data_IF_745261405805
#
_entry.id   IF_745261405805
#
_cell.length_a   1.000
_cell.length_b   1.000
_cell.length_c   1.000
_cell.angle_alpha   90.00
_cell.angle_beta   90.00
_cell.angle_gamma   90.00
#
_symmetry.space_group_name_H-M   'P 1'
#
loop_
_entity.id
_entity.type
_entity.pdbx_description
1 polymer ?
#
# COMPACT_ATOMS: atom_id res chain seq x y z
N UNK A 1 -40.60 -5.95 36.71
CA UNK A 1 -40.28 -5.93 38.00
C UNK A 1 -39.45 -7.32 38.20
N UNK A 2 -38.31 -7.54 38.39
CA UNK A 2 -37.79 -8.79 38.72
C UNK A 2 -37.44 -9.99 38.11
N UNK A 3 -36.07 -10.43 37.83
CA UNK A 3 -35.03 -10.96 38.08
C UNK A 3 -34.30 -12.53 37.47
N UNK A 4 -33.30 -12.36 37.67
CA UNK A 4 -32.40 -14.13 37.54
C UNK A 4 -32.05 -14.45 36.48
N UNK A 5 -31.18 -14.93 35.83
CA UNK A 5 -29.99 -15.50 36.26
C UNK A 5 -29.70 -16.99 35.95
N UNK A 6 -28.96 -17.33 34.94
CA UNK A 6 -28.70 -18.63 35.48
C UNK A 6 -26.94 -18.83 33.57
N UNK A 7 -26.15 -18.14 34.17
CA UNK A 7 -24.90 -19.17 34.84
C UNK A 7 -25.01 -20.25 33.52
N UNK A 8 -23.43 -19.91 33.03
CA UNK A 8 -22.83 -21.00 32.60
C UNK A 8 -21.40 -20.72 32.08
N UNK A 9 -20.35 -20.32 32.94
CA UNK A 9 -19.21 -20.54 32.69
C UNK A 9 -18.55 -21.57 31.99
N UNK A 10 -18.17 -21.64 31.09
CA UNK A 10 -16.98 -22.65 30.68
C UNK A 10 -15.33 -21.82 29.94
N UNK A 11 -14.99 -21.11 30.91
CA UNK A 11 -13.12 -20.81 30.47
C UNK A 11 -12.50 -22.06 30.48
N UNK A 12 -12.13 -22.17 29.06
CA UNK A 12 -10.93 -23.26 28.60
C UNK A 12 -9.39 -21.98 28.20
N UNK A 13 -8.90 -21.69 29.24
CA UNK A 13 -7.68 -20.97 28.65
C UNK A 13 -6.28 -21.64 28.29
N UNK A 14 -5.46 -20.91 27.47
CA UNK A 14 -4.43 -20.71 27.34
C UNK A 14 -3.62 -22.38 26.44
N UNK A 15 -2.89 -21.84 25.07
CA UNK A 15 -1.96 -21.90 24.98
C UNK A 15 -1.19 -21.24 23.52
N UNK A 16 -0.16 -20.02 24.31
CA UNK A 16 0.56 -19.55 23.27
C UNK A 16 1.51 -20.15 23.12
N UNK A 17 2.32 -20.77 21.60
CA UNK A 17 3.31 -21.60 21.57
C UNK A 17 3.60 -21.06 20.05
N UNK A 18 4.20 -20.45 20.19
CA UNK A 18 5.56 -20.40 19.17
C UNK A 18 6.41 -21.19 19.01
N UNK A 19 6.81 -21.91 17.67
CA UNK A 19 7.79 -22.20 17.11
C UNK A 19 8.31 -21.87 15.36
N UNK A 20 9.33 -21.05 15.48
CA UNK A 20 9.88 -21.60 14.39
C UNK A 20 10.39 -22.97 14.21
N UNK A 21 10.14 -23.72 13.06
CA UNK A 21 10.97 -24.49 12.49
C UNK A 21 10.83 -25.04 11.16
N UNK A 22 11.84 -24.59 10.32
CA UNK A 22 11.78 -24.88 8.70
C UNK A 22 11.40 -26.39 8.56
N UNK A 23 10.59 -26.74 7.17
CA UNK A 23 10.66 -27.57 6.70
C UNK A 23 9.84 -27.58 5.72
N UNK A 24 10.18 -28.05 4.36
CA UNK A 24 9.56 -27.45 3.29
C UNK A 24 8.40 -28.65 2.23
N UNK A 25 7.88 -28.54 1.17
CA UNK A 25 6.82 -29.04 0.64
C UNK A 25 5.63 -29.58 0.96
N UNK A 26 4.73 -29.25 0.24
CA UNK A 26 3.41 -29.01 -0.61
C UNK A 26 2.53 -28.08 -1.38
N UNK A 27 2.02 -28.27 -2.07
CA UNK A 27 1.41 -27.56 -2.79
C UNK A 27 -0.29 -27.10 -2.41
N UNK A 28 -0.66 -25.94 -2.21
CA UNK A 28 -2.15 -25.61 -1.95
C UNK A 28 -2.57 -24.69 -3.45
N UNK A 29 -2.47 -25.99 -4.33
CA UNK A 29 -3.61 -25.67 -5.47
C UNK A 29 -4.77 -25.28 -5.08
N UNK A 30 -5.32 -24.17 -4.63
CA UNK A 30 -6.43 -24.12 -4.18
C UNK A 30 -7.19 -22.38 -3.96
N UNK A 31 -7.00 -21.78 -5.17
CA UNK A 31 -8.22 -20.39 -5.53
C UNK A 31 -7.39 -19.91 -6.21
N UNK A 32 -7.97 -20.28 -7.28
CA UNK A 32 -7.62 -19.33 -8.47
C UNK A 32 -9.50 -18.85 -8.08
N UNK A 33 -9.55 -17.59 -8.46
CA UNK A 33 -10.92 -16.82 -8.81
C UNK A 33 -11.39 -16.26 -7.39
N UNK A 34 -10.65 -15.18 -7.02
CA UNK A 34 -11.94 -13.82 -6.08
C UNK A 34 -11.06 -13.99 -4.44
N UNK A 35 -10.49 -12.87 -4.01
CA UNK A 35 -10.47 -12.59 -2.77
C UNK A 35 -9.03 -12.34 -2.30
N UNK A 36 -8.66 -10.90 -1.91
CA UNK A 36 -7.74 -10.50 -1.06
C UNK A 36 -6.43 -10.77 -1.15
N UNK A 37 -5.57 -10.23 -2.30
CA UNK A 37 -4.17 -9.92 -2.16
C UNK A 37 -4.05 -9.14 -1.65
N UNK A 38 -4.10 -9.33 -0.15
CA UNK A 38 -3.13 -8.90 0.69
C UNK A 38 -2.07 -8.88 -0.02
N UNK A 39 -1.57 -8.03 -0.98
CA UNK A 39 0.00 -7.75 -1.22
C UNK A 39 0.39 -7.55 0.11
N UNK A 40 1.45 -8.27 0.33
CA UNK A 40 2.24 -8.43 1.64
C UNK A 40 2.97 -6.93 1.77
N UNK A 41 2.31 -6.58 2.36
CA UNK A 41 2.43 -4.52 2.55
C UNK A 41 3.82 -4.30 3.14
N UNK A 42 4.99 -4.68 2.53
CA UNK A 42 6.16 -4.32 2.64
C UNK A 42 6.76 -4.78 1.42
N UNK A 43 6.55 -4.08 0.35
CA UNK A 43 7.76 -3.93 -1.11
C UNK A 43 8.95 -2.89 0.02
N UNK A 44 9.36 -3.33 0.00
CA UNK A 44 11.29 -2.28 0.14
C UNK A 44 11.10 -0.94 -1.21
N UNK A 45 10.79 0.14 -0.61
CA UNK A 45 10.73 0.98 -1.48
C UNK A 45 11.91 0.91 -2.86
N UNK A 46 13.12 0.59 -1.99
CA UNK A 46 14.11 0.64 -3.09
C UNK A 46 14.15 -1.05 -3.35
N UNK A 47 12.98 -2.05 -4.00
CA UNK A 47 13.28 -2.67 -4.84
C UNK A 47 12.93 -2.07 -6.29
N UNK A 48 13.36 -2.23 -7.31
CA UNK A 48 13.27 -2.03 -8.76
C UNK A 48 11.73 -1.93 -9.10
N UNK A 49 11.21 -3.13 -8.85
CA UNK A 49 9.61 -3.12 -9.49
C UNK A 49 8.68 -1.90 -8.70
N UNK A 50 9.04 -1.87 -7.74
CA UNK A 50 8.48 -1.22 -6.64
C UNK A 50 9.00 0.42 -7.33
N UNK A 51 9.97 0.59 -7.68
CA UNK A 51 10.28 1.99 -8.19
C UNK A 51 9.90 2.14 -9.81
N UNK A 52 9.87 1.04 -10.58
CA UNK A 52 8.79 1.13 -11.52
C UNK A 52 8.15 1.68 -11.50
N UNK A 53 6.97 1.03 -10.91
CA UNK A 53 5.81 1.38 -10.61
C UNK A 53 5.83 3.06 -10.27
N UNK A 54 6.33 3.57 -9.20
CA UNK A 54 6.29 4.92 -8.67
C UNK A 54 6.60 5.97 -9.83
N UNK A 55 7.91 5.52 -10.53
CA UNK A 55 8.35 6.27 -11.45
C UNK A 55 6.77 6.27 -13.03
N UNK A 56 6.18 5.21 -12.96
CA UNK A 56 5.34 5.17 -14.11
C UNK A 56 4.05 6.10 -14.00
N UNK A 57 3.74 5.57 -12.43
CA UNK A 57 2.51 6.38 -11.72
C UNK A 57 2.71 7.75 -11.74
N UNK A 58 4.09 8.38 -11.59
CA UNK A 58 4.39 9.93 -11.36
C UNK A 58 4.35 9.87 -12.91
N UNK A 59 4.53 10.07 -13.95
CA UNK A 59 4.66 10.49 -15.18
C UNK A 59 3.11 10.11 -15.69
N UNK A 60 2.40 9.33 -14.96
CA UNK A 60 1.01 9.03 -15.76
C UNK A 60 0.23 10.58 -15.67
N UNK A 61 0.02 10.41 -13.58
CA UNK A 61 -0.02 11.39 -13.49
C UNK A 61 -0.20 13.01 -13.68
N UNK A 62 1.74 12.74 -14.29
CA UNK A 62 2.15 14.37 -14.71
C UNK A 62 1.36 14.65 -16.11
N UNK A 63 1.18 13.57 -17.17
CA UNK A 63 0.74 13.70 -18.30
C UNK A 63 -0.77 13.98 -17.96
N UNK A 64 -0.85 13.15 -17.24
CA UNK A 64 -2.93 14.21 -16.52
C UNK A 64 -2.54 15.54 -16.64
N UNK A 65 -2.10 15.73 -15.61
CA UNK A 65 -2.12 17.39 -14.75
C UNK A 65 -1.26 18.42 -15.64
N UNK A 66 -0.95 17.96 -16.99
CA UNK A 66 -0.28 18.80 -17.92
C UNK A 66 0.93 19.18 -18.06
N UNK A 67 1.53 18.58 -17.06
CA UNK A 67 3.10 18.76 -17.27
C UNK A 67 4.15 18.50 -18.66
N UNK A 68 5.17 20.00 -19.07
CA UNK A 68 5.22 19.31 -20.52
C UNK A 68 6.74 18.53 -20.20
N UNK A 69 6.70 17.29 -20.48
CA UNK A 69 7.96 16.62 -20.72
C UNK A 69 7.77 15.51 -21.34
N UNK A 70 8.99 14.91 -21.75
CA UNK A 70 9.17 13.61 -22.35
C UNK A 70 8.72 12.24 -21.56
N UNK A 71 7.72 11.51 -21.45
CA UNK A 71 7.46 9.82 -21.19
C UNK A 71 8.22 8.92 -21.36
N UNK A 72 8.81 9.09 -22.49
CA UNK A 72 9.66 8.05 -23.48
C UNK A 72 10.63 8.12 -22.95
N UNK A 73 11.07 9.11 -22.64
CA UNK A 73 12.51 9.49 -22.52
C UNK A 73 12.88 9.33 -20.77
N UNK A 74 11.36 9.89 -20.11
CA UNK A 74 12.39 9.60 -18.70
C UNK A 74 12.05 7.77 -18.60
N UNK A 75 11.00 7.55 -19.27
CA UNK A 75 11.11 5.53 -18.84
C UNK A 75 12.43 5.00 -19.39
N UNK A 76 13.27 5.94 -20.44
CA UNK A 76 14.44 5.12 -21.20
C UNK A 76 15.29 5.66 -19.74
N UNK A 77 15.44 6.72 -19.24
CA UNK A 77 16.46 7.36 -18.45
C UNK A 77 16.33 6.22 -16.76
N UNK A 78 14.97 6.13 -16.35
CA UNK A 78 14.84 5.02 -15.37
C UNK A 78 15.09 3.35 -15.53
N UNK A 79 15.05 3.27 -17.02
CA UNK A 79 15.65 1.95 -17.45
C UNK A 79 16.78 1.70 -17.55
N UNK A 80 17.82 2.64 -18.10
CA UNK A 80 19.05 2.55 -18.05
C UNK A 80 19.62 2.72 -16.18
N UNK A 81 19.40 3.73 -15.81
CA UNK A 81 19.42 3.67 -14.47
C UNK A 81 19.41 2.07 -13.62
N UNK A 82 18.27 1.53 -13.63
CA UNK A 82 18.11 0.14 -13.13
C UNK A 82 19.44 -0.88 -13.87
N UNK A 83 19.23 -1.27 -15.04
CA UNK A 83 20.22 -1.71 -16.13
C UNK A 83 21.78 -1.35 -15.57
N UNK A 84 22.07 -0.41 -15.06
CA UNK A 84 23.36 -0.08 -14.92
C UNK A 84 23.77 -1.07 -13.90
N UNK A 85 22.90 -1.64 -12.62
CA UNK A 85 22.89 -2.23 -11.74
C UNK A 85 22.80 -3.56 -11.76
N UNK A 86 22.11 -3.89 -12.72
CA UNK A 86 20.98 -5.28 -12.50
C UNK A 86 20.54 -4.98 -14.29
N UNK A 87 21.37 -5.57 -14.92
CA UNK A 87 21.11 -5.74 -16.63
C UNK A 87 19.95 -7.02 -17.55
N UNK A 88 19.45 -7.41 -16.12
CA UNK A 88 19.13 -8.67 -16.75
C UNK A 88 17.29 -8.36 -16.44
N UNK A 89 17.36 -7.14 -15.44
CA UNK A 89 16.01 -6.94 -15.53
C UNK A 89 15.23 -5.62 -16.43
N UNK A 90 15.94 -5.57 -17.20
CA UNK A 90 15.64 -4.29 -18.24
C UNK A 90 14.22 -4.38 -18.97
N UNK A 91 13.92 -5.62 -19.23
CA UNK A 91 13.09 -5.96 -19.93
C UNK A 91 11.66 -6.28 -18.95
N UNK A 92 12.00 -7.12 -17.90
CA UNK A 92 11.12 -7.28 -16.70
C UNK A 92 10.67 -5.50 -16.10
N UNK A 93 11.55 -4.47 -16.09
CA UNK A 93 10.91 -3.49 -15.14
C UNK A 93 10.40 -2.47 -16.62
N UNK A 94 10.91 -2.25 -17.80
CA UNK A 94 9.96 -2.19 -18.98
C UNK A 94 8.58 -2.86 -18.82
N UNK A 95 8.54 -4.02 -18.78
CA UNK A 95 6.86 -4.82 -18.86
C UNK A 95 5.90 -3.60 -17.53
N UNK A 96 6.67 -3.87 -16.56
CA UNK A 96 6.50 -3.82 -15.20
C UNK A 96 5.66 -1.86 -15.63
N UNK A 97 6.85 -1.13 -15.79
CA UNK A 97 6.43 0.08 -16.05
C UNK A 97 5.14 0.49 -17.25
N UNK A 98 5.31 0.40 -18.18
CA UNK A 98 4.17 -0.21 -19.48
C UNK A 98 2.36 -0.20 -18.35
N UNK A 99 2.89 -1.19 -17.75
CA UNK A 99 1.26 -2.23 -17.01
C UNK A 99 1.17 -0.93 -16.27
N UNK A 100 2.06 -1.09 -15.12
CA UNK A 100 1.66 0.22 -14.05
C UNK A 100 1.28 1.75 -14.69
N UNK A 101 2.16 2.31 -16.00
CA UNK A 101 1.39 3.55 -16.54
C UNK A 101 0.36 3.64 -16.91
N UNK A 102 0.03 2.25 -17.60
CA UNK A 102 -1.69 1.97 -17.83
C UNK A 102 -2.72 2.02 -16.88
N UNK A 103 -2.37 1.14 -16.09
CA UNK A 103 -3.16 1.10 -14.91
C UNK A 103 -3.67 2.10 -14.10
N UNK A 104 -2.14 3.39 -13.68
CA UNK A 104 -2.55 4.06 -13.26
C UNK A 104 -3.31 5.30 -14.56
N UNK A 105 -3.12 5.49 -15.44
CA UNK A 105 -3.94 6.04 -16.40
C UNK A 105 -5.63 6.21 -16.54
N UNK A 106 -5.72 4.74 -16.65
CA UNK A 106 -7.23 4.04 -16.37
C UNK A 106 -8.02 4.76 -15.04
N UNK A 107 -7.10 4.39 -13.96
CA UNK A 107 -7.50 4.67 -12.07
C UNK A 107 -7.71 6.29 -12.62
N UNK A 108 -7.07 6.96 -12.70
CA UNK A 108 -6.92 8.61 -13.52
C UNK A 108 -8.50 9.05 -13.72
N UNK A 109 -8.36 8.61 -15.15
CA UNK A 109 -9.84 8.66 -15.90
C UNK A 109 -10.94 8.35 -14.78
N UNK A 110 -11.06 7.12 -14.34
CA UNK A 110 -12.19 6.86 -13.92
C UNK A 110 -12.68 8.06 -12.25
N UNK A 111 -11.23 8.35 -11.74
CA UNK A 111 -11.48 9.41 -10.72
C UNK A 111 -12.03 10.70 -11.24
N UNK A 112 -11.31 11.21 -12.65
CA UNK A 112 -12.16 12.16 -13.14
C UNK A 112 -13.35 12.76 -13.40
N UNK A 113 -14.09 11.43 -13.84
CA UNK A 113 -15.22 11.26 -13.44
C UNK A 113 -16.05 11.97 -12.82
N UNK A 114 -15.51 11.69 -11.55
CA UNK A 114 -16.19 12.20 -9.86
C UNK A 114 -15.69 13.36 -9.17
N UNK A 115 -14.49 13.97 -9.57
CA UNK A 115 -13.78 14.62 -8.69
C UNK A 115 -12.92 15.26 -9.75
N UNK A 116 -12.76 16.72 -9.94
CA UNK A 116 -11.07 17.06 -10.52
C UNK A 116 -9.90 16.27 -9.34
N UNK A 117 -9.72 15.73 -10.89
CA UNK A 117 -8.41 15.07 -10.25
C UNK A 117 -6.79 16.23 -10.11
N UNK A 118 -6.94 16.84 -10.61
CA UNK A 118 -5.47 17.83 -10.87
C UNK A 118 -5.46 19.09 -9.71
N UNK A 119 -5.91 18.28 -8.35
CA UNK A 119 -6.16 19.63 -7.60
C UNK A 119 -4.95 20.58 -7.54
N UNK A 120 -4.80 21.95 -6.36
CA UNK A 120 -3.39 22.37 -5.75
C UNK A 120 -2.37 21.56 -5.26
N UNK A 121 -3.34 20.70 -4.55
CA UNK A 121 -1.73 19.84 -3.62
C UNK A 121 -1.41 18.77 -4.01
N UNK A 122 -2.20 18.13 -4.74
CA UNK A 122 -2.08 17.21 -5.81
C UNK A 122 -0.83 17.33 -6.82
N UNK A 123 -0.88 18.44 -7.46
CA UNK A 123 -0.09 18.77 -8.51
C UNK A 123 1.33 19.01 -7.80
N UNK A 124 1.33 20.08 -6.87
CA UNK A 124 2.13 20.14 -6.21
C UNK A 124 3.13 18.63 -5.91
N UNK A 125 2.47 18.00 -5.47
CA UNK A 125 3.13 16.68 -4.75
C UNK A 125 3.82 15.99 -6.13
N UNK A 126 2.91 15.80 -7.38
CA UNK A 126 3.01 15.94 -9.01
C UNK A 126 4.30 15.98 -9.25
N UNK A 127 4.44 17.61 -9.18
CA UNK A 127 5.54 18.28 -9.83
C UNK A 127 6.87 18.09 -8.78
N UNK A 128 7.12 17.65 -7.87
CA UNK A 128 7.93 17.17 -6.57
C UNK A 128 8.71 16.45 -6.96
N UNK A 129 7.44 14.95 -7.45
CA UNK A 129 8.18 13.45 -7.78
C UNK A 129 8.67 13.51 -9.08
N UNK A 130 8.43 14.65 -9.81
CA UNK A 130 8.65 14.20 -11.37
C UNK A 130 9.89 14.76 -11.72
N UNK A 131 10.22 16.02 -10.75
CA UNK A 131 11.38 16.84 -10.99
C UNK A 131 12.32 15.75 -10.18
N UNK A 132 12.14 15.02 -9.53
CA UNK A 132 13.23 13.97 -8.84
C UNK A 132 13.50 13.18 -9.31
N UNK A 133 12.41 12.84 -10.22
CA UNK A 133 12.71 11.50 -11.22
C UNK A 133 13.57 11.86 -12.57
N UNK A 134 13.15 13.55 -13.04
CA UNK A 134 13.97 13.90 -13.86
C UNK A 134 15.24 14.69 -13.86
N UNK A 135 15.59 14.24 -12.58
CA UNK A 135 17.19 14.50 -11.83
C UNK A 135 17.95 13.02 -11.89
N UNK A 136 16.92 11.98 -11.88
CA UNK A 136 17.31 10.71 -11.96
C UNK A 136 17.42 10.12 -10.77
N UNK A 137 16.75 10.79 -9.71
CA UNK A 137 16.45 10.13 -8.46
C UNK A 137 15.52 9.82 -8.56
N UNK A 138 15.33 8.46 -8.34
CA UNK A 138 13.75 7.20 -8.42
C UNK A 138 13.63 6.56 -6.87
N UNK A 139 14.44 7.28 -5.77
CA UNK A 139 14.09 7.61 -4.51
C UNK A 139 12.36 6.93 -4.24
N UNK A 140 11.93 6.60 -4.09
CA UNK A 140 10.50 6.46 -3.63
C UNK A 140 10.12 7.44 -2.03
N UNK A 141 9.19 8.35 -2.85
CA UNK A 141 8.89 9.34 -1.56
C UNK A 141 8.22 8.08 -0.27
N UNK A 142 8.47 8.79 0.88
CA UNK A 142 8.21 7.97 2.32
C UNK A 142 6.45 8.04 1.68
N UNK A 143 6.19 6.69 1.77
CA UNK A 143 4.67 6.63 1.53
C UNK A 143 3.78 7.51 2.37
N UNK A 144 3.01 8.06 1.16
CA UNK A 144 2.14 8.82 1.91
C UNK A 144 0.66 7.98 2.68
N UNK A 145 0.53 8.78 3.76
CA UNK A 145 -0.97 7.46 4.24
C UNK A 145 -1.92 7.33 3.53
N UNK A 146 -2.55 6.28 2.82
CA UNK A 146 -3.89 6.39 2.02
C UNK A 146 -4.66 7.65 2.31
N UNK A 147 -4.86 8.26 1.35
CA UNK A 147 -5.98 9.74 1.83
C UNK A 147 -6.81 8.79 1.71
N UNK A 148 -7.87 8.98 3.12
CA UNK A 148 -8.92 8.24 3.71
C UNK A 148 -10.03 7.83 2.46
N UNK A 149 -9.88 7.12 1.79
CA UNK A 149 -11.00 6.48 0.83
C UNK A 149 -11.84 5.69 2.18
N UNK A 150 -12.38 6.76 2.37
CA UNK A 150 -13.65 7.01 3.16
C UNK A 150 -14.66 6.29 2.62
N UNK A 151 -14.93 4.22 2.45
CA UNK A 151 -15.80 3.95 1.49
C UNK A 151 -15.32 2.62 1.88
N UNK A 152 -16.63 1.87 2.61
CA UNK A 152 -16.58 0.60 2.62
C UNK A 152 -15.47 -0.15 3.45
N UNK A 153 -15.35 0.29 4.71
CA UNK A 153 -14.17 -0.72 5.34
C UNK A 153 -14.59 0.01 6.96
N UNK A 154 -15.36 1.29 6.89
CA UNK A 154 -15.77 1.98 8.36
C UNK A 154 -16.89 1.29 9.00
N UNK A 155 -17.52 0.60 8.17
CA UNK A 155 -18.82 -0.07 8.73
C UNK A 155 -19.11 -1.63 9.27
N UNK A 156 -17.44 -1.64 9.97
CA UNK A 156 -17.47 -3.39 10.48
C UNK A 156 -16.89 -3.49 11.75
N UNK A 157 -16.92 -2.14 11.96
CA UNK A 157 -16.28 -1.90 13.16
C UNK A 157 -16.60 -0.59 14.41
N UNK A 158 -17.88 -1.00 14.54
CA UNK A 158 -18.59 -0.18 15.63
C UNK A 158 -19.17 -0.73 16.72
N UNK A 159 -18.97 -1.62 17.63
CA UNK A 159 -19.63 -1.94 18.77
C UNK A 159 -18.64 -2.04 19.94
N UNK A 160 -18.61 -0.99 20.62
CA UNK A 160 -19.18 -0.09 21.81
C UNK A 160 -17.36 -0.65 22.80
N UNK A 161 -16.82 -0.05 23.49
CA UNK A 161 -17.23 1.06 24.31
C UNK A 161 -16.29 1.62 25.03
N UNK A 162 -16.04 2.93 25.56
CA UNK A 162 -15.87 3.08 26.65
C UNK A 162 -14.89 2.47 28.20
N UNK A 163 -13.69 3.29 28.70
CA UNK A 163 -13.68 4.36 29.09
C UNK A 163 -13.60 3.65 30.71
N UNK A 164 -12.37 4.60 31.25
CA UNK A 164 -12.41 4.55 32.91
C UNK A 164 -11.15 3.66 33.65
N UNK A 165 -10.06 4.31 34.03
CA UNK A 165 -9.57 4.43 34.89
C UNK A 165 -8.48 3.85 35.78
N UNK A 166 -7.40 4.54 35.15
CA UNK A 166 -5.69 3.88 35.86
C UNK A 166 -5.93 5.03 37.17
N UNK A 167 -6.59 4.21 38.46
CA UNK A 167 -5.93 4.64 39.94
C UNK A 167 -6.63 3.46 40.70
N UNK A 168 -5.49 3.07 41.06
CA UNK A 168 -5.30 2.33 42.93
C UNK A 168 -4.12 0.92 42.45
N UNK A 169 -3.32 1.49 42.41
CA UNK A 169 -2.15 0.72 43.43
C UNK A 169 -1.85 1.01 44.70
N UNK A 170 -2.81 0.01 45.52
CA UNK A 170 -2.00 0.18 46.61
C UNK A 170 -3.03 -1.28 47.56
N UNK A 171 -2.24 -1.97 48.50
CA UNK A 171 -2.88 -2.99 48.88
C UNK A 171 -2.65 -4.17 48.39
N UNK A 172 -1.47 -4.79 48.49
CA UNK A 172 -1.51 -6.30 48.75
C UNK A 172 0.11 -7.02 49.08
N UNK A 173 0.69 -5.82 50.19
CA UNK A 173 1.75 -7.19 50.40
C UNK A 173 0.81 -7.41 51.79
N UNK A 174 0.87 -8.90 52.06
CA UNK A 174 0.50 -9.19 53.30
C UNK A 174 0.51 -11.10 52.59
#
# INVERSE_FOLDING_TARGET
MRNAKLILIVAATVALGGCGASLPKLPTTGSLLGGSSTAKENRDPNDPVARAMGVAATSARALKCGYNFDPGKLKSQYLAYETASAPTLGEKLSNVYDTAFNGVTKAISAKEQEEDYCTPDRTARIKEALNRNLAGDYTPPPSEAPEDSGGLFSGFGNSGTGDETSEKMKEVFQ
#
